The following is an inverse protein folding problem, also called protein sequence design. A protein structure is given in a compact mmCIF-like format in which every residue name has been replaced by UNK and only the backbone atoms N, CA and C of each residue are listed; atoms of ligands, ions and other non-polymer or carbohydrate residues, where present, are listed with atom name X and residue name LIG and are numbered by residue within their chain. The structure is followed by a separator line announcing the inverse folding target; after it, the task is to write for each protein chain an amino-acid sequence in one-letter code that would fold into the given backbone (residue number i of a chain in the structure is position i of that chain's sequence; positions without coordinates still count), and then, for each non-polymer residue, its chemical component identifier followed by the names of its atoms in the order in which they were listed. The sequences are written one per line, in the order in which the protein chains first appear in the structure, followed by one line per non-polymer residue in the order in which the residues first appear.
data_IF_029145460532
#
_entry.id   IF_029145460532
#
_cell.length_a   1.000
_cell.length_b   1.000
_cell.length_c   1.000
_cell.angle_alpha   90.00
_cell.angle_beta   90.00
_cell.angle_gamma   90.00
#
_symmetry.space_group_name_H-M   'P 1'
#
loop_
_entity.id
_entity.type
_entity.pdbx_description
1 polymer ?
#
# COMPACT_ATOMS: atom_id res chain seq x y z
N UNK A 1 -15.17 0.71 5.34
CA UNK A 1 -14.53 1.04 4.10
C UNK A 1 -15.66 1.85 3.96
N UNK A 2 -14.95 3.26 3.77
CA UNK A 2 -16.07 4.66 3.18
C UNK A 2 -16.42 4.12 1.70
N UNK A 3 -17.69 4.32 1.21
CA UNK A 3 -17.98 4.37 -0.09
C UNK A 3 -17.71 5.81 -0.32
N UNK A 4 -17.25 6.29 -1.92
CA UNK A 4 -17.52 7.90 -2.50
C UNK A 4 -18.27 8.47 -2.26
N UNK A 5 -19.44 8.10 -1.74
CA UNK A 5 -20.60 9.28 -1.06
C UNK A 5 -19.62 9.78 0.69
N UNK A 6 -19.01 8.84 1.12
CA UNK A 6 -18.94 9.03 2.26
C UNK A 6 -17.39 9.97 2.39
N UNK A 7 -16.85 9.50 1.41
CA UNK A 7 -15.24 10.44 1.30
C UNK A 7 -15.28 12.06 1.16
N UNK A 8 -14.14 12.59 1.96
CA UNK A 8 -14.11 14.03 2.26
C UNK A 8 -14.34 14.95 0.58
N UNK A 9 -15.06 16.01 0.73
CA UNK A 9 -14.59 16.54 -1.09
C UNK A 9 -13.51 17.28 -1.02
N UNK A 10 -12.76 17.51 -0.17
CA UNK A 10 -11.77 18.70 -0.39
C UNK A 10 -10.60 16.56 -0.86
N UNK A 11 -9.77 16.76 -1.87
CA UNK A 11 -8.87 16.02 -2.90
C UNK A 11 -7.81 15.53 -1.58
N UNK A 12 -7.25 16.60 -1.01
CA UNK A 12 -6.14 15.69 -0.07
C UNK A 12 -6.17 14.94 0.75
N UNK A 13 -7.73 15.72 1.33
CA UNK A 13 -8.28 14.73 2.84
C UNK A 13 -8.46 13.19 2.12
N UNK A 14 -9.77 13.36 1.00
CA UNK A 14 -9.74 12.11 0.30
C UNK A 14 -8.33 11.36 0.13
N UNK A 15 -7.48 11.42 -0.68
CA UNK A 15 -6.18 11.01 -0.43
C UNK A 15 -5.56 10.49 1.33
N UNK A 16 -5.47 11.24 1.95
CA UNK A 16 -5.14 11.06 3.76
C UNK A 16 -6.14 9.87 4.22
N UNK A 17 -7.52 9.95 3.54
CA UNK A 17 -8.51 8.64 3.94
C UNK A 17 -8.17 7.78 3.76
N UNK A 18 -7.77 7.50 2.43
CA UNK A 18 -7.22 6.53 1.03
C UNK A 18 -5.84 5.24 1.96
N UNK A 19 -4.72 6.34 1.94
CA UNK A 19 -3.63 5.84 1.96
C UNK A 19 -2.56 6.99 3.15
N UNK A 20 -3.25 7.23 4.15
CA UNK A 20 -3.02 8.23 5.33
C UNK A 20 -2.10 7.14 6.11
N UNK A 21 -1.97 6.37 6.26
CA UNK A 21 -0.91 5.99 7.50
C UNK A 21 0.49 5.22 6.87
N UNK A 22 1.40 5.14 7.65
CA UNK A 22 2.36 4.57 7.66
C UNK A 22 2.89 2.77 6.32
N UNK A 23 2.17 2.24 7.35
CA UNK A 23 2.04 1.31 6.53
C UNK A 23 2.01 0.87 5.39
N UNK A 24 0.25 1.69 4.50
CA UNK A 24 0.17 1.55 3.77
C UNK A 24 1.02 2.35 2.46
N UNK A 25 1.92 3.26 2.85
CA UNK A 25 2.87 3.89 2.08
C UNK A 25 3.71 2.94 1.84
N UNK A 26 4.56 2.44 2.81
CA UNK A 26 5.61 1.71 2.86
C UNK A 26 5.25 0.21 1.88
N UNK A 27 3.96 -0.45 2.05
CA UNK A 27 3.53 -1.18 1.59
C UNK A 27 3.34 -1.38 -0.07
N UNK A 28 2.91 0.18 -0.65
CA UNK A 28 2.36 0.57 -2.11
C UNK A 28 4.25 0.58 -1.86
N UNK A 29 5.27 0.94 -1.66
CA UNK A 29 6.81 1.78 -1.97
C UNK A 29 6.96 0.48 -2.44
N UNK A 30 7.25 -0.83 -2.05
CA UNK A 30 7.74 -2.36 -2.44
C UNK A 30 6.81 -2.68 -3.27
N UNK A 31 5.57 -2.79 -3.59
CA UNK A 31 5.00 -3.21 -4.66
C UNK A 31 5.37 -2.41 -6.17
N UNK A 32 5.73 -1.22 -5.94
CA UNK A 32 6.50 0.21 -6.97
C UNK A 32 7.22 -1.23 -7.84
N UNK A 33 8.00 -1.50 -7.06
CA UNK A 33 8.89 -2.66 -7.63
C UNK A 33 8.32 -4.25 -7.93
N UNK A 34 7.74 -4.79 -7.72
CA UNK A 34 7.65 -6.03 -8.11
C UNK A 34 6.01 -6.43 -6.84
N UNK A 35 5.49 -7.81 -7.59
CA UNK A 35 4.87 -8.45 -6.84
C UNK A 35 5.62 -8.82 -5.19
N UNK A 36 4.88 -9.05 -4.23
CA UNK A 36 5.03 -9.41 -3.19
C UNK A 36 4.20 -10.47 -2.09
N UNK A 37 4.77 -11.62 -1.86
CA UNK A 37 4.06 -12.37 -0.95
C UNK A 37 4.00 -11.63 0.95
N UNK A 38 2.82 -12.17 1.51
CA UNK A 38 2.71 -11.83 2.84
C UNK A 38 3.88 -11.90 3.26
N UNK A 39 4.64 -12.88 3.56
CA UNK A 39 5.68 -13.30 4.65
C UNK A 39 7.15 -12.13 4.05
N UNK A 40 7.01 -12.19 2.75
CA UNK A 40 8.08 -11.16 2.14
C UNK A 40 7.57 -9.96 2.51
N UNK A 41 6.59 -9.30 2.39
CA UNK A 41 6.43 -7.79 3.53
C UNK A 41 6.80 -8.19 4.75
N UNK A 42 6.09 -8.62 5.50
CA UNK A 42 6.34 -8.71 6.62
C UNK A 42 7.95 -8.97 7.29
N UNK A 43 8.84 -9.68 6.58
CA UNK A 43 9.61 -9.70 7.05
C UNK A 43 10.62 -8.23 6.62
N UNK A 44 10.19 -7.64 5.53
CA UNK A 44 10.96 -6.62 4.77
C UNK A 44 10.71 -5.42 5.22
N UNK A 45 9.79 -4.88 5.74
CA UNK A 45 9.00 -3.87 6.47
C UNK A 45 9.66 -4.16 7.98
N UNK A 46 10.07 -3.32 8.64
CA UNK A 46 10.59 -3.25 10.18
C UNK A 46 9.35 -2.75 11.05
N UNK A 47 9.25 -3.70 11.84
CA UNK A 47 7.97 -3.68 12.99
C UNK A 47 6.43 -3.55 12.77
N UNK A 48 6.59 -4.09 11.27
CA UNK A 48 4.70 -4.71 10.45
C UNK A 48 4.55 -5.68 11.74
N UNK A 49 3.50 -5.95 12.01
CA UNK A 49 2.87 -6.94 12.87
C UNK A 49 2.38 -7.68 11.86
N UNK A 50 1.99 -9.14 12.03
CA UNK A 50 1.07 -10.11 11.03
C UNK A 50 -0.29 -9.14 11.34
N UNK A 51 -0.97 -9.17 12.16
CA UNK A 51 -2.21 -8.28 12.20
C UNK A 51 -2.52 -6.80 11.75
N UNK A 52 -1.42 -6.39 11.71
CA UNK A 52 -1.12 -4.31 10.68
C UNK A 52 -1.54 -4.90 9.45
N UNK A 53 -0.70 -5.89 8.85
CA UNK A 53 0.07 -6.32 7.57
C UNK A 53 -1.69 -6.47 6.94
N UNK A 54 -1.98 -7.92 7.72
CA UNK A 54 -3.22 -8.36 7.28
C UNK A 54 -4.15 -7.13 7.29
N UNK A 55 -4.89 -6.36 7.96
CA UNK A 55 -5.74 -4.88 8.00
C UNK A 55 -5.22 -4.49 7.09
N UNK A 56 -3.92 -4.14 6.81
CA UNK A 56 -3.77 -2.84 5.73
C UNK A 56 -3.86 -3.25 4.69
N UNK A 57 -3.20 -4.95 4.22
CA UNK A 57 -3.79 -5.37 2.36
C UNK A 57 -4.95 -5.70 2.32
N UNK A 58 -5.93 -5.85 3.37
CA UNK A 58 -7.50 -5.94 3.12
C UNK A 58 -8.27 -4.35 2.72
N UNK A 59 -8.01 -3.36 3.47
CA UNK A 59 -8.31 -2.66 3.21
C UNK A 59 -7.64 -2.11 1.82
N UNK A 60 -6.60 -2.03 1.28
CA UNK A 60 -5.94 -1.61 0.38
C UNK A 60 -6.32 -2.26 -0.89
N UNK A 61 -6.69 -4.05 -0.94
CA UNK A 61 -7.30 -4.69 -1.96
C UNK A 61 -8.68 -3.83 -2.19
N UNK A 62 -9.66 -3.78 -0.66
CA UNK A 62 -10.94 -2.98 -0.91
C UNK A 62 -11.53 -1.88 -1.58
N UNK A 63 -10.41 -1.06 -1.75
CA UNK A 63 -9.98 0.43 -1.99
C UNK A 63 -9.91 0.48 -3.58
N UNK A 64 -9.05 -1.17 -3.68
CA UNK A 64 -8.78 -0.76 -4.94
C UNK A 64 -7.39 -0.81 -5.84
N UNK A 65 -6.83 -0.08 -5.06
CA UNK A 65 -5.36 0.07 -4.79
C UNK A 65 -4.41 -1.68 -5.12
N UNK A 66 -4.73 -2.38 -4.19
CA UNK A 66 -3.92 -3.62 -4.37
C UNK A 66 -4.50 -4.56 -4.97
N UNK A 67 -4.49 -5.83 -5.81
CA UNK A 67 -4.58 -6.89 -6.48
C UNK A 67 -4.11 -8.14 -5.38
N UNK A 68 -5.13 -8.79 -4.96
CA UNK A 68 -4.41 -10.63 -4.23
C UNK A 68 -4.79 -11.41 -5.31
N UNK A 69 -3.67 -12.06 -5.97
CA UNK A 69 -3.46 -13.44 -6.92
C UNK A 69 -3.38 -14.64 -5.80
N UNK A 70 -4.13 -15.77 -6.29
CA UNK A 70 -3.87 -16.96 -5.28
C UNK A 70 -3.61 -18.08 -6.50
N UNK A 71 -2.14 -18.80 -6.65
CA UNK A 71 -2.17 -19.90 -7.54
C UNK A 71 -2.29 -21.37 -7.11
N UNK A 72 -2.81 -22.04 -7.89
CA UNK A 72 -3.23 -23.31 -7.10
C UNK A 72 -1.87 -23.85 -7.67
N UNK A 73 -0.98 -24.00 -6.45
CA UNK A 73 0.18 -24.79 -6.44
C UNK A 73 -0.11 -25.22 -4.62
N UNK A 74 0.45 -26.13 -4.38
CA UNK A 74 1.24 -27.18 -3.06
C UNK A 74 2.59 -26.92 -2.77
N UNK A 75 2.75 -25.75 -1.53
CA UNK A 75 1.67 -25.15 -0.77
C UNK A 75 1.52 -23.84 -1.67
N UNK A 76 0.06 -23.51 -1.36
CA UNK A 76 -0.66 -22.37 -2.33
C UNK A 76 0.38 -21.11 -2.40
N UNK A 77 0.39 -20.54 -3.44
CA UNK A 77 1.28 -19.37 -3.02
C UNK A 77 0.28 -18.00 -3.46
N UNK A 78 0.48 -16.94 -2.89
CA UNK A 78 -0.93 -15.97 -2.88
C UNK A 78 0.11 -14.60 -2.42
N UNK A 79 0.65 -13.67 -3.94
CA UNK A 79 0.77 -12.46 -4.33
C UNK A 79 -0.09 -11.55 -4.57
N UNK A 80 0.82 -10.65 -3.69
CA UNK A 80 -0.39 -9.18 -4.47
C UNK A 80 0.63 -8.27 -4.94
N UNK A 81 -0.16 -7.03 -5.63
CA UNK A 81 0.59 -6.64 -6.44
C UNK A 81 -0.22 -5.16 -6.50
N UNK A 82 0.37 -4.00 -7.19
CA UNK A 82 -0.59 -2.75 -7.52
C UNK A 82 -1.49 -3.13 -8.71
N UNK A 83 -2.60 -2.68 -8.69
CA UNK A 83 -3.65 -2.31 -9.85
C UNK A 83 -3.46 -1.08 -10.20
N UNK A 84 -3.91 -0.88 -11.56
CA UNK A 84 -3.62 0.07 -12.45
C UNK A 84 -4.05 1.43 -11.70
N UNK A 85 -4.74 1.51 -10.99
CA UNK A 85 -4.53 2.91 -9.86
C UNK A 85 -3.24 2.93 -8.84
N UNK A 86 -3.45 1.96 -8.49
CA UNK A 86 -2.60 1.85 -6.82
C UNK A 86 -0.83 1.94 -7.90
N UNK A 87 -0.79 1.41 -8.55
CA UNK A 87 0.44 2.17 -9.79
C UNK A 87 0.66 3.93 -10.30
N UNK A 88 -0.78 4.73 -10.25
CA UNK A 88 -0.49 6.36 -10.23
C UNK A 88 0.22 6.51 -8.62
N UNK A 89 0.24 6.25 -7.90
CA UNK A 89 0.56 6.98 -6.84
C UNK A 89 2.37 6.81 -6.81
N UNK A 90 2.71 6.38 -7.89
CA UNK A 90 4.77 6.90 -8.16
C UNK A 90 5.17 8.43 -8.22
N UNK A 91 3.88 8.72 -8.47
CA UNK A 91 4.26 10.33 -7.88
C UNK A 91 4.61 11.02 -7.06
N UNK A 92 3.32 10.42 -6.07
CA UNK A 92 3.16 10.87 -4.91
C UNK A 92 4.07 10.29 -3.57
N UNK A 93 4.50 9.07 -4.14
CA UNK A 93 5.98 8.42 -3.35
C UNK A 93 7.33 9.44 -4.01
N UNK A 94 7.41 9.60 -5.17
CA UNK A 94 8.46 9.97 -5.09
C UNK A 94 8.73 11.62 -4.51
N UNK A 95 7.66 12.18 -4.45
CA UNK A 95 7.39 13.52 -3.85
C UNK A 95 8.07 13.46 -2.07
N UNK A 96 7.11 12.75 -1.77
CA UNK A 96 7.39 11.87 -0.42
C UNK A 96 8.80 12.04 -0.30
N UNK A 97 9.31 10.98 -1.07
CA UNK A 97 10.77 10.77 -0.90
C UNK A 97 11.49 11.87 -1.17
N UNK A 98 11.59 12.76 -1.69
CA UNK A 98 12.20 13.76 -2.12
C UNK A 98 12.08 14.88 -1.03
N UNK A 99 10.88 14.95 -0.52
CA UNK A 99 10.42 15.93 0.83
C UNK A 99 11.15 15.53 2.19
N UNK A 100 11.33 14.22 2.09
CA UNK A 100 11.74 13.60 3.69
C UNK A 100 13.03 13.48 3.17
N UNK A 101 13.70 13.21 2.15
CA UNK A 101 15.11 13.56 2.09
C UNK A 101 15.60 14.68 2.44
N UNK A 102 14.94 15.67 2.04
CA UNK A 102 15.23 16.90 2.07
C UNK A 102 15.60 17.47 3.73
N UNK A 103 14.42 16.47 4.58
CA UNK A 103 13.93 16.99 5.99
C UNK A 103 15.46 15.91 6.57
N UNK A 104 15.70 15.35 6.16
CA UNK A 104 16.68 14.37 6.48
C UNK A 104 18.43 14.72 6.83
N UNK A 105 18.73 16.21 5.76
CA UNK A 105 19.86 16.48 5.16
C UNK A 105 19.87 18.15 5.77
N UNK A 106 18.84 17.99 6.70
CA UNK A 106 19.06 19.68 7.51
C UNK A 106 19.49 19.84 8.87
#
# INVERSE_FOLDING_TARGET
MLTKAELPECPVATAVQLIGNKWKLLIVQRLQVRPWRFNELLKDIPGLSQKVLTDNLRAMEADGLITRTVYPEVPPRVEYALSEWGATMRPILDALELWGRGYQQK
#
